data_IF_864954272698
#
_entry.id   IF_864954272698
#
_cell.length_a   1.000
_cell.length_b   1.000
_cell.length_c   1.000
_cell.angle_alpha   90.00
_cell.angle_beta   90.00
_cell.angle_gamma   90.00
#
_symmetry.space_group_name_H-M   'P 1'
#
loop_
_entity.id
_entity.type
_entity.pdbx_description
1 polymer ?
#
# COMPACT_ATOMS: atom_id res chain seq x y z
N UNK A 1 -37.88 18.55 10.53
CA UNK A 1 -37.13 18.34 9.34
C UNK A 1 -35.58 18.40 9.57
N UNK A 2 -35.28 17.26 10.07
CA UNK A 2 -34.00 17.24 10.49
C UNK A 2 -32.68 15.68 10.17
N UNK A 3 -33.24 15.28 9.37
CA UNK A 3 -33.14 13.89 8.70
C UNK A 3 -32.79 13.49 7.25
N UNK A 4 -32.07 14.26 7.03
CA UNK A 4 -31.49 14.12 5.78
C UNK A 4 -29.93 14.49 5.06
N UNK A 5 -29.76 14.65 6.14
CA UNK A 5 -27.75 15.50 5.94
C UNK A 5 -27.41 14.15 6.66
N UNK A 6 -27.73 13.41 7.42
CA UNK A 6 -26.72 12.08 8.06
C UNK A 6 -26.69 11.21 7.59
N UNK A 7 -27.19 11.47 6.48
CA UNK A 7 -27.39 9.38 5.19
C UNK A 7 -26.29 10.03 4.25
N UNK A 8 -25.40 11.18 3.86
CA UNK A 8 -24.48 11.58 3.42
C UNK A 8 -23.13 11.64 3.92
N UNK A 9 -22.74 11.25 4.81
CA UNK A 9 -21.90 11.56 6.34
C UNK A 9 -21.15 9.66 6.11
N UNK A 10 -21.66 8.86 5.54
CA UNK A 10 -21.67 7.40 5.70
C UNK A 10 -21.50 7.00 4.20
N UNK A 11 -20.13 6.58 3.53
CA UNK A 11 -19.85 5.80 3.28
C UNK A 11 -17.64 5.82 2.57
N UNK A 12 -17.33 5.76 3.69
CA UNK A 12 -15.85 5.78 4.30
C UNK A 12 -16.32 4.06 4.25
N UNK A 13 -16.37 3.13 3.72
CA UNK A 13 -16.25 1.80 4.14
C UNK A 13 -14.85 1.20 4.17
N UNK A 14 -14.85 0.80 5.24
CA UNK A 14 -13.90 -0.35 5.93
C UNK A 14 -14.24 -1.45 5.18
N UNK A 15 -13.54 -1.83 4.38
CA UNK A 15 -13.60 -3.43 4.06
C UNK A 15 -13.09 -4.05 4.65
N UNK A 16 -13.41 -5.36 5.30
CA UNK A 16 -12.92 -6.40 6.02
C UNK A 16 -13.21 -7.64 5.64
N UNK A 17 -13.27 -7.69 3.89
CA UNK A 17 -12.92 -8.46 3.08
C UNK A 17 -12.83 -8.73 1.61
N UNK A 18 -11.92 -8.50 0.76
CA UNK A 18 -11.83 -7.83 -0.52
C UNK A 18 -12.05 -9.59 -1.41
N UNK A 19 -12.49 -9.86 -2.83
CA UNK A 19 -11.82 -10.62 -3.54
C UNK A 19 -10.90 -9.89 -5.04
N UNK A 20 -9.74 -10.89 -5.11
CA UNK A 20 -9.45 -10.00 -6.29
C UNK A 20 -10.20 -10.79 -7.41
N UNK A 21 -10.60 -10.28 -8.69
CA UNK A 21 -10.71 -10.89 -10.03
C UNK A 21 -10.58 -10.76 -11.18
N UNK A 22 -9.88 -12.01 -11.58
CA UNK A 22 -9.55 -11.82 -13.17
C UNK A 22 -9.87 -13.19 -13.65
N UNK A 23 -9.67 -13.61 -15.32
CA UNK A 23 -10.45 -14.41 -16.20
C UNK A 23 -9.77 -15.36 -15.84
N UNK A 24 -8.39 -16.01 -15.89
CA UNK A 24 -7.61 -17.12 -15.28
C UNK A 24 -7.34 -17.32 -13.74
N UNK A 25 -7.66 -16.55 -13.14
CA UNK A 25 -6.80 -16.96 -11.85
C UNK A 25 -5.56 -17.11 -11.77
N UNK A 26 -4.40 -16.73 -12.68
CA UNK A 26 -3.15 -17.37 -12.92
C UNK A 26 -1.93 -16.28 -12.33
N UNK A 27 -2.45 -15.04 -12.64
CA UNK A 27 -1.18 -13.85 -12.68
C UNK A 27 -1.77 -12.68 -12.06
N UNK A 28 -2.66 -11.90 -12.40
CA UNK A 28 -2.97 -10.97 -11.85
C UNK A 28 -3.47 -10.91 -9.96
N UNK A 29 -4.68 -11.69 -10.50
CA UNK A 29 -5.53 -11.88 -9.22
C UNK A 29 -4.18 -12.80 -8.16
N UNK A 30 -3.47 -13.54 -8.36
CA UNK A 30 -2.74 -14.14 -7.44
C UNK A 30 -1.63 -13.13 -6.98
N UNK A 31 -0.94 -12.64 -7.79
CA UNK A 31 -0.08 -11.53 -7.35
C UNK A 31 -1.10 -10.72 -6.47
N UNK A 32 -1.83 -10.02 -6.93
CA UNK A 32 -3.11 -9.29 -5.63
C UNK A 32 -3.09 -9.60 -4.50
N UNK A 33 -3.80 -11.28 -4.57
CA UNK A 33 -3.76 -11.98 -3.37
C UNK A 33 -2.80 -12.10 -2.37
N UNK A 34 -1.07 -12.39 -2.94
CA UNK A 34 -0.11 -12.59 -2.09
C UNK A 34 0.51 -10.76 -1.68
N UNK A 35 0.19 -9.92 -2.28
CA UNK A 35 0.71 -8.56 -1.79
C UNK A 35 -0.14 -8.16 -0.77
N UNK A 36 -1.47 -8.35 -1.27
CA UNK A 36 -2.48 -7.94 -0.11
C UNK A 36 -2.50 -8.31 1.48
N UNK A 37 -1.86 -9.64 1.45
CA UNK A 37 -2.22 -11.00 2.43
C UNK A 37 -0.66 -10.38 3.04
N UNK A 38 0.35 -10.16 2.31
CA UNK A 38 1.60 -9.35 3.27
C UNK A 38 1.26 -8.40 3.77
N UNK A 39 0.90 -7.11 2.81
CA UNK A 39 0.72 -5.74 3.95
C UNK A 39 -0.94 -5.78 4.41
N UNK A 40 -1.91 -6.43 4.56
CA UNK A 40 -2.44 -6.26 5.54
C UNK A 40 -2.82 -7.37 7.07
N UNK A 41 -2.23 -8.54 6.47
CA UNK A 41 -2.14 -10.17 7.33
C UNK A 41 -3.56 -9.95 7.79
N UNK A 42 -3.34 -9.84 8.98
CA UNK A 42 -4.95 -10.71 9.62
C UNK A 42 -6.65 -9.49 9.52
N UNK A 43 -5.64 -8.15 9.46
CA UNK A 43 -6.94 -7.26 9.44
C UNK A 43 -7.46 -7.06 8.07
N UNK A 44 -7.64 -7.63 7.09
CA UNK A 44 -8.15 -7.50 6.24
C UNK A 44 -8.04 -9.22 5.00
N UNK A 45 -9.69 -10.05 5.18
CA UNK A 45 -9.45 -11.31 4.59
C UNK A 45 -9.66 -11.26 3.41
N UNK A 46 -8.47 -11.96 2.57
CA UNK A 46 -8.49 -11.76 0.85
C UNK A 46 -8.49 -13.13 0.25
N UNK A 47 -9.33 -12.85 -0.74
CA UNK A 47 -9.39 -13.96 -1.62
C UNK A 47 -9.12 -13.56 -3.17
N UNK A 48 -8.87 -14.59 -4.25
CA UNK A 48 -8.93 -14.16 -5.55
C UNK A 48 -9.84 -15.67 -6.20
N UNK A 49 -10.08 -15.37 -7.32
CA UNK A 49 -10.68 -16.03 -8.32
C UNK A 49 -11.19 -15.82 -9.79
N UNK A 50 -11.48 -16.32 -10.47
CA UNK A 50 -11.08 -16.41 -11.84
C UNK A 50 -13.06 -17.44 -12.78
N UNK A 51 -12.93 -16.81 -13.88
CA UNK A 51 -13.98 -17.77 -14.52
C UNK A 51 -13.73 -18.97 -15.22
N UNK A 52 -12.15 -19.08 -15.36
CA UNK A 52 -11.51 -19.98 -16.11
C UNK A 52 -10.34 -20.48 -15.59
N UNK A 53 -10.71 -20.93 -14.18
CA UNK A 53 -9.10 -21.28 -13.31
C UNK A 53 -7.79 -21.66 -14.29
N UNK A 54 -6.85 -21.32 -14.40
CA UNK A 54 -5.81 -21.75 -15.22
C UNK A 54 -4.80 -22.61 -14.64
N UNK A 55 -4.54 -22.25 -13.19
CA UNK A 55 -3.35 -22.70 -12.46
C UNK A 55 -2.59 -22.16 -12.19
N UNK A 56 -1.53 -21.33 -11.09
CA UNK A 56 -1.06 -20.26 -10.71
C UNK A 56 0.23 -19.90 -11.55
N UNK A 57 0.56 -19.09 -12.09
CA UNK A 57 1.78 -18.95 -13.48
C UNK A 57 3.00 -18.84 -12.57
N UNK A 58 3.97 -19.46 -13.40
CA UNK A 58 5.43 -19.82 -13.01
C UNK A 58 5.86 -18.03 -12.91
N UNK A 59 5.74 -17.17 -13.77
CA UNK A 59 5.92 -16.18 -13.61
C UNK A 59 5.52 -15.32 -12.93
N UNK A 60 4.42 -15.26 -12.57
CA UNK A 60 3.65 -15.00 -11.13
C UNK A 60 4.67 -15.23 -9.98
N UNK A 61 4.55 -16.56 -9.59
CA UNK A 61 5.39 -17.00 -8.79
C UNK A 61 6.93 -16.29 -8.26
N UNK A 62 7.43 -16.40 -10.06
CA UNK A 62 8.91 -15.79 -9.85
C UNK A 62 9.16 -14.31 -9.67
N UNK A 63 7.96 -13.49 -9.84
CA UNK A 63 7.92 -12.09 -9.66
C UNK A 63 7.13 -11.79 -8.12
N UNK A 64 6.62 -12.68 -7.40
CA UNK A 64 6.30 -12.24 -6.28
C UNK A 64 8.27 -12.88 -5.02
N UNK A 65 8.38 -13.55 -5.60
CA UNK A 65 9.46 -14.40 -4.84
C UNK A 65 10.62 -13.17 -4.93
N UNK A 66 10.81 -11.85 -5.95
CA UNK A 66 12.05 -11.33 -6.18
C UNK A 66 11.28 -10.35 -4.65
N UNK A 67 10.20 -9.88 -4.45
CA UNK A 67 9.75 -9.46 -3.37
C UNK A 67 9.78 -9.98 -2.33
N UNK A 68 10.31 -11.08 -1.65
CA UNK A 68 10.06 -11.83 -0.81
C UNK A 68 8.86 -12.33 -0.88
N UNK A 69 7.51 -12.52 -1.43
CA UNK A 69 6.52 -13.40 -1.54
C UNK A 69 6.13 -14.72 -1.77
N UNK A 70 6.32 -15.65 -0.97
CA UNK A 70 5.85 -17.18 -1.50
C UNK A 70 4.62 -16.85 -2.06
N UNK A 71 3.75 -17.23 -3.26
CA UNK A 71 2.25 -17.52 -3.68
C UNK A 71 2.17 -19.02 -3.94
N UNK A 72 3.20 -19.98 -4.22
CA UNK A 72 2.98 -21.26 -4.65
C UNK A 72 1.98 -21.97 -3.93
N UNK A 73 2.02 -22.26 -2.30
CA UNK A 73 0.80 -22.69 -1.91
C UNK A 73 -0.65 -22.17 -2.16
N UNK A 74 -1.03 -21.08 -3.00
CA UNK A 74 -2.23 -20.33 -3.42
C UNK A 74 -2.93 -21.16 -4.63
N UNK A 75 -3.90 -21.02 -4.67
CA UNK A 75 -4.99 -21.60 -5.49
C UNK A 75 -5.57 -21.63 -6.61
N UNK A 76 -5.66 -21.74 -7.92
CA UNK A 76 -6.35 -20.97 -9.04
C UNK A 76 -7.50 -22.03 -8.64
N UNK A 77 -9.03 -20.78 -8.39
CA UNK A 77 -10.07 -21.20 -8.11
C UNK A 77 -10.75 -20.47 -8.87
N UNK A 78 -12.55 -21.15 -9.11
CA UNK A 78 -13.83 -20.53 -9.53
C UNK A 78 -14.40 -19.13 -8.62
N UNK A 79 -14.49 -18.58 -9.48
CA UNK A 79 -15.48 -17.36 -8.44
C UNK A 79 -17.21 -17.72 -8.03
N UNK A 80 -17.20 -19.20 -8.49
CA UNK A 80 -18.63 -19.63 -8.43
C UNK A 80 -18.13 -20.59 -6.43
N UNK A 81 -16.93 -20.61 -6.45
CA UNK A 81 -16.30 -21.94 -5.26
C UNK A 81 -15.72 -20.60 -4.30
N UNK A 82 -16.55 -19.30 -4.28
CA UNK A 82 -16.13 -18.15 -3.41
C UNK A 82 -17.91 -17.88 -2.29
N UNK A 83 -17.68 -18.28 -1.61
CA UNK A 83 -19.45 -18.03 -0.70
C UNK A 83 -19.28 -16.51 -0.85
N UNK A 84 -20.79 -16.19 -1.92
CA UNK A 84 -20.80 -14.71 -2.00
C UNK A 84 -20.92 -13.72 -0.30
N UNK A 85 -21.32 -14.26 0.12
CA UNK A 85 -21.49 -13.25 2.05
C UNK A 85 -20.22 -13.06 2.58
N UNK A 86 -19.05 -13.82 2.15
CA UNK A 86 -17.67 -14.26 2.66
C UNK A 86 -16.99 -12.81 2.14
N UNK A 87 -17.37 -11.53 1.51
CA UNK A 87 -16.69 -10.32 0.79
C UNK A 87 -17.54 -9.92 0.52
N UNK A 88 -17.12 -8.31 1.29
CA UNK A 88 -17.67 -6.73 1.21
C UNK A 88 -17.28 -6.30 0.05
N UNK A 89 -15.98 -6.46 -0.54
CA UNK A 89 -16.01 -5.89 -2.28
C UNK A 89 -15.20 -6.79 -2.80
N UNK A 90 -15.07 -6.82 -4.35
CA UNK A 90 -14.64 -7.08 -5.11
C UNK A 90 -13.70 -6.09 -6.14
N UNK A 91 -12.58 -6.59 -6.26
CA UNK A 91 -11.73 -6.22 -7.34
C UNK A 91 -11.19 -6.61 -8.68
N UNK A 92 -11.88 -5.79 -9.45
CA UNK A 92 -11.96 -6.32 -10.80
C UNK A 92 -10.57 -6.40 -11.78
N UNK A 93 -9.55 -6.93 -12.09
CA UNK A 93 -8.11 -6.57 -12.77
C UNK A 93 -8.16 -6.95 -13.88
N UNK A 94 -9.23 -6.83 -15.02
CA UNK A 94 -9.24 -7.20 -16.39
C UNK A 94 -9.02 -5.85 -17.40
N UNK A 95 -8.39 -5.34 -17.72
CA UNK A 95 -8.20 -4.35 -18.88
C UNK A 95 -8.85 -4.36 -20.12
N UNK A 96 -8.83 -5.71 -21.09
CA UNK A 96 -9.29 -5.66 -22.19
C UNK A 96 -10.59 -7.02 -22.44
N UNK A 97 -10.22 -7.96 -21.04
CA UNK A 97 -10.92 -9.14 -20.86
C UNK A 97 -11.95 -8.67 -20.06
N UNK A 98 -13.33 -9.42 -20.66
CA UNK A 98 -14.40 -9.48 -19.47
C UNK A 98 -14.48 -10.57 -18.13
N UNK A 99 -13.94 -9.55 -16.81
CA UNK A 99 -13.75 -10.37 -15.53
C UNK A 99 -15.25 -10.85 -15.37
N UNK A 100 -14.94 -11.93 -14.40
CA UNK A 100 -16.24 -12.69 -14.17
C UNK A 100 -16.80 -11.69 -13.15
N UNK A 101 -18.33 -12.09 -13.86
CA UNK A 101 -19.55 -11.37 -12.49
C UNK A 101 -19.47 -12.41 -11.14
N UNK A 102 -19.82 -10.97 -10.52
CA UNK A 102 -20.09 -11.45 -9.06
C UNK A 102 -21.53 -11.28 -8.80
N UNK A 103 -21.66 -12.74 -8.41
CA UNK A 103 -23.50 -12.52 -7.91
C UNK A 103 -23.96 -11.49 -6.73
N UNK A 104 -24.52 -10.87 -6.85
CA UNK A 104 -25.47 -9.91 -6.16
C UNK A 104 -24.77 -8.37 -5.81
N UNK A 105 -25.42 -7.55 -5.29
CA UNK A 105 -24.80 -6.04 -5.01
C UNK A 105 -23.86 -6.20 -3.87
N UNK A 106 -22.57 -5.56 -4.45
CA UNK A 106 -21.66 -5.75 -3.79
C UNK A 106 -21.15 -4.35 -3.63
N UNK A 107 -19.89 -3.32 -3.24
CA UNK A 107 -18.94 -2.77 -3.56
C UNK A 107 -17.83 -3.23 -4.97
N UNK A 108 -17.68 -2.71 -5.82
CA UNK A 108 -16.93 -2.99 -7.05
C UNK A 108 -15.73 -1.57 -7.34
N UNK A 109 -14.55 -2.08 -7.15
CA UNK A 109 -13.49 -2.11 -7.44
C UNK A 109 -13.04 -2.03 -8.64
N UNK A 110 -12.70 -1.24 -10.04
CA UNK A 110 -11.94 -1.57 -11.19
C UNK A 110 -10.58 -1.35 -10.95
N UNK A 111 -9.60 -2.18 -11.56
CA UNK A 111 -8.29 -2.14 -11.62
C UNK A 111 -7.92 -2.37 -12.73
N UNK A 112 -8.50 -1.99 -13.74
CA UNK A 112 -7.62 -2.65 -15.36
C UNK A 112 -6.34 -2.65 -15.17
N UNK A 113 -5.84 -3.98 -15.27
CA UNK A 113 -4.27 -4.10 -16.07
C UNK A 113 -4.14 -5.13 -16.94
N UNK A 114 -2.88 -4.81 -17.78
CA UNK A 114 -2.80 -5.48 -18.85
C UNK A 114 -2.82 -7.16 -18.69
N UNK A 115 -3.00 -8.06 -19.37
CA UNK A 115 -2.57 -9.63 -18.95
C UNK A 115 -0.73 -9.63 -18.70
N UNK A 116 0.21 -10.07 -18.06
CA UNK A 116 1.39 -10.02 -17.96
C UNK A 116 1.37 -11.07 -19.06
N UNK A 117 0.83 -11.97 -19.43
CA UNK A 117 0.70 -13.24 -19.78
C UNK A 117 0.58 -13.23 -21.17
N UNK A 118 0.09 -11.68 -22.01
CA UNK A 118 -0.44 -11.55 -23.58
C UNK A 118 0.01 -12.39 -24.27
N UNK A 119 0.23 -13.37 -25.29
CA UNK A 119 0.79 -13.63 -26.36
C UNK A 119 0.94 -12.98 -27.24
N UNK A 120 2.32 -12.29 -26.87
CA UNK A 120 3.53 -12.09 -28.03
C UNK A 120 4.09 -13.57 -28.50
N UNK A 121 3.60 -13.90 -29.57
CA UNK A 121 4.64 -15.40 -29.85
C UNK A 121 6.11 -15.69 -29.44
N UNK A 122 6.94 -14.16 -30.05
CA UNK A 122 8.08 -14.55 -29.77
C UNK A 122 8.82 -13.45 -28.62
N UNK A 123 8.09 -13.43 -27.37
CA UNK A 123 8.90 -12.41 -26.61
C UNK A 123 9.87 -13.57 -25.91
N UNK A 124 11.05 -13.23 -24.90
CA UNK A 124 11.21 -14.08 -24.67
C UNK A 124 11.10 -14.04 -23.22
N UNK A 125 11.75 -15.23 -22.60
CA UNK A 125 11.18 -15.12 -21.25
C UNK A 125 11.76 -13.86 -20.07
N UNK A 126 12.53 -13.23 -20.55
CA UNK A 126 13.32 -11.97 -19.69
C UNK A 126 11.78 -11.16 -19.96
N UNK A 127 11.42 -11.11 -21.42
CA UNK A 127 10.51 -9.52 -21.74
C UNK A 127 9.02 -10.25 -20.87
N UNK A 128 8.76 -11.59 -20.90
CA UNK A 128 7.79 -11.94 -19.97
C UNK A 128 8.17 -11.69 -18.34
N UNK A 129 9.04 -11.71 -18.29
CA UNK A 129 9.41 -11.50 -16.87
C UNK A 129 9.73 -10.09 -15.93
N UNK A 130 9.57 -9.19 -17.09
CA UNK A 130 9.30 -8.06 -17.09
C UNK A 130 8.47 -7.05 -16.99
N UNK A 131 7.43 -8.10 -17.78
CA UNK A 131 5.85 -7.71 -17.75
C UNK A 131 5.21 -7.62 -16.11
N UNK A 132 5.20 -9.04 -15.90
CA UNK A 132 4.86 -9.83 -14.71
C UNK A 132 5.62 -9.03 -13.39
N UNK A 133 6.80 -8.10 -13.55
CA UNK A 133 7.11 -7.10 -12.38
C UNK A 133 6.49 -5.97 -12.95
N UNK A 134 6.46 -5.44 -13.92
CA UNK A 134 5.85 -4.23 -14.08
C UNK A 134 4.23 -3.91 -13.84
N UNK A 135 3.19 -5.17 -13.80
CA UNK A 135 1.97 -5.80 -13.52
C UNK A 135 2.33 -5.76 -11.60
N UNK A 136 3.01 -6.53 -10.51
CA UNK A 136 3.16 -6.62 -9.62
C UNK A 136 3.50 -4.82 -8.88
N UNK A 137 4.20 -4.82 -9.45
CA UNK A 137 4.62 -3.23 -8.80
C UNK A 137 3.76 -2.12 -8.83
N UNK A 138 2.83 -2.56 -10.37
CA UNK A 138 1.70 -1.79 -10.17
C UNK A 138 0.21 -1.87 -9.62
N UNK A 139 0.10 -3.15 -9.34
CA UNK A 139 -1.02 -3.57 -8.26
C UNK A 139 -0.06 -3.67 -6.82
N UNK A 140 0.53 -3.07 -6.36
CA UNK A 140 1.48 -3.28 -5.07
C UNK A 140 1.30 -1.28 -4.91
N UNK A 141 1.26 -0.53 -5.84
CA UNK A 141 0.96 0.94 -5.65
C UNK A 141 -0.35 1.11 -6.12
N UNK A 142 -1.22 0.20 -6.45
CA UNK A 142 -2.72 0.57 -6.23
C UNK A 142 -3.05 -0.27 -4.39
N UNK A 143 -2.72 -1.10 -4.30
CA UNK A 143 -2.68 -1.46 -2.76
C UNK A 143 -2.24 -0.55 -1.80
N UNK A 144 -1.48 0.13 -1.67
CA UNK A 144 -1.18 1.74 -1.09
C UNK A 144 -2.78 2.26 -1.34
N UNK A 145 -2.40 2.99 -2.14
CA UNK A 145 -3.66 3.67 -2.54
C UNK A 145 -4.94 3.17 -1.44
N UNK A 146 -5.44 2.03 -2.04
CA UNK A 146 -6.67 1.36 -1.34
C UNK A 146 -6.48 1.65 0.29
N UNK A 147 -5.20 1.02 0.90
CA UNK A 147 -4.71 1.25 2.13
C UNK A 147 -5.06 2.49 2.89
N UNK A 148 -4.48 3.80 2.03
CA UNK A 148 -4.87 4.66 2.58
C UNK A 148 -5.79 5.20 2.51
N UNK A 149 -7.13 4.96 2.19
CA UNK A 149 -8.21 4.80 1.64
C UNK A 149 -9.32 3.88 3.18
N UNK A 150 -8.91 2.66 2.81
CA UNK A 150 -9.24 1.36 3.61
C UNK A 150 -8.81 1.81 5.09
N UNK A 151 -9.24 2.84 5.56
CA UNK A 151 -9.14 3.26 6.93
C UNK A 151 -10.07 2.64 8.11
N UNK A 152 -9.32 2.17 9.45
CA UNK A 152 -10.44 2.08 10.42
C UNK A 152 -11.41 2.73 10.86
N UNK A 153 -12.56 1.94 11.26
CA UNK A 153 -13.81 2.60 11.16
C UNK A 153 -13.97 4.14 12.63
N UNK A 154 -14.12 5.36 11.94
CA UNK A 154 -13.51 6.48 12.75
C UNK A 154 -12.97 7.11 12.40
N UNK A 155 -11.85 6.32 11.72
CA UNK A 155 -10.23 7.14 11.63
C UNK A 155 -10.65 7.99 9.90
N UNK A 156 -10.07 9.15 10.12
CA UNK A 156 -9.84 9.94 8.83
C UNK A 156 -8.17 10.17 8.63
N UNK A 157 -8.03 10.31 7.04
CA UNK A 157 -6.73 10.84 6.93
C UNK A 157 -6.63 12.22 6.37
N UNK A 158 -5.58 12.86 6.93
CA UNK A 158 -5.41 14.39 6.13
C UNK A 158 -4.49 14.96 6.46
N UNK A 159 -4.03 16.12 5.94
CA UNK A 159 -2.84 17.08 6.15
C UNK A 159 -3.01 17.43 7.80
N UNK A 160 -1.92 17.95 8.28
CA UNK A 160 -2.33 18.46 9.41
C UNK A 160 -2.09 19.62 9.30
N UNK A 161 -2.87 20.30 10.37
CA UNK A 161 -3.27 22.24 10.56
C UNK A 161 -1.85 22.55 11.89
N UNK A 162 -2.20 24.17 11.47
CA UNK A 162 -0.84 24.46 12.29
C UNK A 162 -1.30 24.42 13.84
N UNK A 163 -3.03 23.88 14.22
CA UNK A 163 -3.38 23.24 15.60
C UNK A 163 -2.66 22.15 16.01
N UNK A 164 -2.29 20.94 15.14
CA UNK A 164 -2.13 19.85 15.33
C UNK A 164 -0.89 19.76 15.43
N UNK A 165 0.63 20.52 15.90
CA UNK A 165 1.94 20.53 15.82
C UNK A 165 1.69 20.13 17.51
N UNK A 166 1.39 20.51 18.12
CA UNK A 166 1.81 20.25 19.87
C UNK A 166 0.89 19.05 19.85
N UNK A 167 -0.31 18.33 19.45
CA UNK A 167 -0.21 17.15 19.49
C UNK A 167 -0.01 16.13 18.91
N UNK A 168 0.88 16.31 17.81
CA UNK A 168 1.89 15.70 16.78
C UNK A 168 3.13 15.32 17.94
N UNK A 169 3.92 16.66 18.24
CA UNK A 169 5.04 16.57 18.97
C UNK A 169 4.62 15.52 19.97
N UNK A 170 3.69 15.58 20.93
CA UNK A 170 3.52 14.70 21.85
C UNK A 170 3.38 13.22 21.79
N UNK A 171 2.52 12.91 20.26
CA UNK A 171 2.77 11.45 20.54
C UNK A 171 3.80 10.99 19.52
N UNK A 172 4.67 11.82 18.87
CA UNK A 172 6.24 11.30 18.81
C UNK A 172 7.25 11.07 19.76
N UNK A 173 7.22 12.04 20.70
CA UNK A 173 7.21 11.60 21.63
C UNK A 173 6.97 10.69 22.72
N UNK A 174 5.81 10.03 22.94
CA UNK A 174 5.35 9.09 23.70
C UNK A 174 5.77 7.83 22.81
N UNK A 175 5.99 8.01 21.47
CA UNK A 175 7.11 6.81 20.72
C UNK A 175 8.07 6.63 20.85
N UNK A 176 8.79 7.47 21.78
CA UNK A 176 10.61 7.69 21.97
C UNK A 176 10.95 7.66 20.31
N UNK A 177 9.94 8.35 19.80
CA UNK A 177 10.84 8.71 18.15
C UNK A 177 11.33 10.34 18.15
N UNK A 178 12.56 10.67 17.74
CA UNK A 178 12.43 12.48 17.66
C UNK A 178 11.65 13.72 16.97
N UNK A 179 11.59 14.17 17.92
CA UNK A 179 10.93 15.41 18.07
C UNK A 179 11.78 16.71 17.01
N UNK A 180 13.13 16.96 17.36
CA UNK A 180 13.67 18.00 17.22
C UNK A 180 13.73 18.46 16.07
N UNK A 181 13.15 17.65 14.73
CA UNK A 181 13.06 18.42 13.58
C UNK A 181 11.37 18.25 12.91
N UNK A 182 10.36 18.41 14.00
CA UNK A 182 9.46 18.07 13.64
C UNK A 182 8.91 19.78 12.91
N UNK A 183 9.38 20.54 13.34
CA UNK A 183 8.80 21.87 12.95
C UNK A 183 9.50 22.18 11.11
N UNK A 184 10.58 22.07 11.07
CA UNK A 184 11.87 22.00 10.04
C UNK A 184 10.60 21.03 8.70
N UNK A 185 9.94 20.68 8.53
CA UNK A 185 9.32 20.17 7.46
C UNK A 185 7.53 20.04 7.86
N UNK A 186 7.45 20.90 8.88
CA UNK A 186 5.94 20.78 8.96
C UNK A 186 5.13 22.19 8.21
N UNK A 187 4.01 21.97 7.46
CA UNK A 187 3.28 20.82 7.28
C UNK A 187 3.44 19.83 6.26
N UNK A 188 4.23 20.33 5.86
CA UNK A 188 4.59 20.17 4.13
C UNK A 188 4.70 18.29 3.92
N UNK A 189 5.45 17.96 4.77
CA UNK A 189 6.17 16.40 4.75
C UNK A 189 4.87 15.24 5.90
N UNK A 190 4.03 15.99 6.56
CA UNK A 190 3.22 15.43 7.46
C UNK A 190 2.21 14.92 6.86
N UNK A 191 1.27 13.60 7.35
CA UNK A 191 0.35 13.23 7.19
C UNK A 191 -0.45 12.75 8.64
N UNK A 192 -1.64 13.24 9.34
CA UNK A 192 -2.17 12.39 10.14
C UNK A 192 -3.23 11.47 10.00
N UNK A 193 -3.43 10.91 11.25
CA UNK A 193 -4.79 10.00 11.18
C UNK A 193 -5.54 10.76 12.54
N UNK A 194 -7.18 10.95 12.64
CA UNK A 194 -7.51 11.82 13.06
C UNK A 194 -8.71 10.48 13.62
N UNK A 195 -9.71 10.74 14.61
CA UNK A 195 -10.65 9.91 15.80
C UNK A 195 -11.35 11.27 15.94
N UNK A 196 -12.49 11.88 15.66
CA UNK A 196 -13.11 13.39 15.38
C UNK A 196 -12.09 14.50 15.00
N UNK A 197 -11.77 15.30 15.77
CA UNK A 197 -10.69 16.26 15.99
C UNK A 197 -9.71 15.62 16.47
N UNK A 198 -9.40 14.52 17.47
CA UNK A 198 -8.03 13.91 18.05
C UNK A 198 -6.90 13.29 17.20
N UNK A 199 -5.89 14.11 16.94
CA UNK A 199 -4.67 13.59 16.24
C UNK A 199 -4.59 12.34 17.31
N UNK A 200 -4.50 11.06 16.58
CA UNK A 200 -4.32 9.89 16.83
C UNK A 200 -3.40 8.80 16.03
N UNK A 201 -2.18 8.99 15.42
CA UNK A 201 -1.73 8.62 13.98
C UNK A 201 -0.90 9.78 13.69
N UNK A 202 0.15 9.68 13.09
CA UNK A 202 1.49 10.46 12.30
C UNK A 202 2.18 9.80 11.08
N UNK A 203 2.25 10.27 10.51
CA UNK A 203 3.77 9.74 9.34
C UNK A 203 4.26 10.79 8.75
N UNK A 204 5.48 10.99 8.47
CA UNK A 204 6.50 12.17 7.99
C UNK A 204 7.16 11.53 6.75
N UNK A 205 6.64 12.05 5.39
CA UNK A 205 7.69 11.65 3.85
C UNK A 205 8.45 12.86 3.77
N UNK A 206 9.66 13.14 4.13
CA UNK A 206 10.64 13.88 3.80
C UNK A 206 11.19 14.00 2.40
N UNK A 207 11.32 14.89 1.41
CA UNK A 207 11.81 14.63 0.09
C UNK A 207 13.64 15.20 -0.11
N UNK A 208 14.15 14.78 -0.71
CA UNK A 208 15.50 14.75 -0.81
C UNK A 208 16.21 14.28 -2.71
N UNK A 209 16.00 15.67 -3.20
CA UNK A 209 15.94 14.94 -4.50
C UNK A 209 14.53 14.24 -5.13
N UNK A 210 15.01 13.20 -5.33
CA UNK A 210 14.32 11.78 -6.23
C UNK A 210 14.16 10.45 -4.80
N UNK A 211 14.24 10.84 -3.95
CA UNK A 211 14.19 9.84 -2.42
C UNK A 211 13.37 10.59 -1.51
N UNK A 212 13.20 9.51 -1.04
CA UNK A 212 11.87 9.76 0.09
C UNK A 212 12.30 9.14 1.35
N UNK A 213 12.25 10.05 2.40
CA UNK A 213 12.48 9.48 3.82
C UNK A 213 12.01 9.36 4.74
N UNK A 214 10.90 8.43 5.09
CA UNK A 214 9.83 8.42 5.80
C UNK A 214 10.18 7.77 7.01
N UNK A 215 9.59 8.82 8.19
CA UNK A 215 9.91 9.18 9.55
C UNK A 215 8.91 9.15 10.49
N UNK A 216 9.38 9.38 11.82
CA UNK A 216 8.01 10.18 12.77
C UNK A 216 6.34 8.98 12.26
N UNK A 217 6.76 7.97 12.34
CA UNK A 217 5.57 6.76 11.80
C UNK A 217 5.26 6.91 13.47
N UNK A 218 4.21 7.28 14.13
CA UNK A 218 3.68 6.60 15.26
C UNK A 218 2.08 6.69 15.35
N UNK A 219 1.40 6.15 15.79
CA UNK A 219 0.01 5.70 16.29
C UNK A 219 0.44 5.53 18.05
N UNK A 220 -1.22 5.97 18.28
CA UNK A 220 -1.25 6.03 19.52
C UNK A 220 -1.83 4.96 20.03
N UNK A 221 -1.61 4.33 22.09
CA UNK A 221 -1.80 3.19 21.66
C UNK A 221 -3.24 2.56 21.69
N UNK A 222 -4.21 2.71 21.57
CA UNK A 222 -5.37 2.65 21.68
C UNK A 222 -5.43 1.97 20.38
N UNK A 223 -5.22 2.85 19.17
CA UNK A 223 -4.65 2.89 17.24
C UNK A 223 -4.01 1.30 16.92
N UNK A 224 -3.18 0.99 18.10
CA UNK A 224 -2.78 0.22 17.45
C UNK A 224 -2.81 -0.88 17.24
N UNK A 225 -2.45 -1.96 15.95
CA UNK A 225 -2.86 -3.49 15.53
C UNK A 225 -4.24 -3.35 15.10
N UNK A 226 -5.02 -2.05 14.59
CA UNK A 226 -5.95 -1.57 14.16
C UNK A 226 -6.61 -1.82 12.96
N UNK A 227 -5.15 -1.02 12.01
CA UNK A 227 -4.56 -0.93 10.81
C UNK A 227 -4.48 0.59 10.80
N UNK A 228 -4.58 1.55 11.53
CA UNK A 228 -3.89 2.90 11.52
C UNK A 228 -2.61 3.24 11.30
N UNK A 229 -1.29 2.20 11.25
CA UNK A 229 -0.37 2.86 11.11
C UNK A 229 0.08 1.95 9.50
N UNK A 230 -1.01 1.43 9.07
CA UNK A 230 -0.64 0.47 7.91
C UNK A 230 -1.38 1.75 7.01
N UNK A 231 -2.16 2.10 7.10
CA UNK A 231 -3.04 3.50 6.17
C UNK A 231 -2.13 4.75 6.53
N UNK A 232 -1.65 5.33 7.45
CA UNK A 232 -0.53 6.10 7.16
C UNK A 232 0.81 5.91 6.40
N UNK A 233 0.99 4.82 6.73
CA UNK A 233 2.46 4.40 5.62
C UNK A 233 1.60 4.34 4.35
N UNK A 234 0.99 3.67 4.32
CA UNK A 234 0.29 3.55 2.59
C UNK A 234 0.10 4.92 1.89
N UNK A 235 -0.89 5.88 2.55
CA UNK A 235 -0.85 7.27 2.29
C UNK A 235 0.53 7.88 1.64
N UNK A 236 1.66 7.53 2.58
CA UNK A 236 3.15 8.35 2.75
C UNK A 236 3.70 7.74 1.50
N UNK A 237 3.41 6.06 1.16
CA UNK A 237 4.01 5.49 -0.01
C UNK A 237 3.18 6.13 -1.55
N UNK A 238 2.17 6.17 -1.38
CA UNK A 238 1.44 6.71 -2.85
C UNK A 238 1.75 7.83 -3.03
N UNK A 239 1.62 8.64 -1.77
CA UNK A 239 2.45 10.36 -2.57
C UNK A 239 3.82 9.95 -2.75
N UNK A 240 4.96 9.66 -2.49
CA UNK A 240 6.24 9.48 -2.83
C UNK A 240 6.05 8.70 -4.41
N UNK A 241 5.40 7.47 -4.41
CA UNK A 241 4.71 7.19 -5.76
C UNK A 241 4.32 8.32 -7.12
N UNK A 242 3.38 8.99 -6.41
CA UNK A 242 2.75 9.98 -7.26
C UNK A 242 3.21 11.40 -7.68
N UNK A 243 4.20 11.20 -6.91
CA UNK A 243 5.70 12.75 -6.98
C UNK A 243 7.07 12.06 -7.31
N UNK A 244 6.93 10.87 -7.92
CA UNK A 244 7.92 9.99 -8.96
C UNK A 244 8.95 10.14 -8.16
N UNK A 245 9.06 9.72 -6.65
CA UNK A 245 10.19 9.15 -6.35
C UNK A 245 10.98 8.19 -6.60
N UNK A 246 12.23 7.56 -6.63
CA UNK A 246 12.30 6.48 -7.01
C UNK A 246 12.92 5.54 -6.07
N UNK A 247 12.77 6.12 -4.40
CA UNK A 247 13.18 5.26 -3.56
C UNK A 247 12.66 5.46 -2.14
N UNK A 248 12.09 4.50 -1.33
CA UNK A 248 11.94 5.73 0.17
C UNK A 248 12.57 4.78 1.00
N UNK A 249 13.42 5.63 1.77
CA UNK A 249 14.12 4.76 3.34
C UNK A 249 13.65 5.35 4.57
N UNK A 250 13.84 4.67 5.69
CA UNK A 250 13.76 4.69 6.80
C UNK A 250 14.96 4.18 7.70
N UNK A 251 15.01 4.05 9.03
CA UNK A 251 15.57 4.08 10.36
C UNK A 251 14.49 3.40 11.06
N UNK A 252 14.66 2.84 11.69
CA UNK A 252 14.09 2.19 12.67
C UNK A 252 14.45 1.12 13.97
N UNK A 253 13.96 0.99 14.94
CA UNK A 253 14.62 0.32 16.12
C UNK A 253 13.40 -0.73 15.99
N UNK A 254 12.29 -0.46 16.06
CA UNK A 254 10.83 -1.59 16.80
C UNK A 254 9.75 -2.19 15.87
N UNK A 255 9.96 -1.60 14.47
CA UNK A 255 8.93 -1.88 13.22
C UNK A 255 9.38 -2.12 11.94
N UNK A 256 10.29 -3.06 11.79
CA UNK A 256 11.38 -3.38 10.57
C UNK A 256 9.96 -4.63 10.02
N UNK A 257 9.50 -5.22 11.21
CA UNK A 257 8.52 -6.15 11.09
C UNK A 257 7.31 -5.62 9.93
N UNK A 258 6.53 -4.41 10.31
CA UNK A 258 5.35 -3.64 9.95
C UNK A 258 6.50 -2.80 8.76
N UNK A 259 7.79 -2.50 8.28
CA UNK A 259 7.82 -2.10 7.20
C UNK A 259 8.23 -3.06 6.24
N UNK A 260 8.52 -4.40 6.29
CA UNK A 260 8.57 -5.87 5.20
C UNK A 260 7.14 -5.84 4.82
N UNK A 261 6.28 -5.81 5.26
CA UNK A 261 4.79 -5.41 4.96
C UNK A 261 4.32 -4.75 3.40
N UNK A 262 5.18 -3.48 3.62
CA UNK A 262 5.38 -2.83 2.20
C UNK A 262 6.17 -3.09 1.54
N UNK A 263 6.97 -4.07 1.80
CA UNK A 263 8.28 -4.51 0.80
C UNK A 263 9.31 -3.55 0.95
N UNK A 264 10.22 -3.13 2.67
CA UNK A 264 10.88 -2.20 2.34
C UNK A 264 11.86 -3.92 2.74
N UNK A 265 13.24 -3.34 2.34
CA UNK A 265 14.50 -4.61 2.78
C UNK A 265 15.48 -3.40 3.64
N UNK A 266 16.01 -4.53 4.01
CA UNK A 266 16.97 -4.18 5.08
C UNK A 266 17.93 -3.69 4.10
N UNK A 267 18.82 -2.32 4.26
CA UNK A 267 20.14 -1.95 3.56
C UNK A 267 21.04 -1.66 4.57
N UNK A 268 22.50 -1.32 4.23
CA UNK A 268 23.46 -0.62 4.96
C UNK A 268 23.19 0.95 4.64
N UNK A 269 23.27 1.02 6.19
CA UNK A 269 23.12 2.86 6.58
C UNK A 269 24.45 3.52 5.31
N UNK A 270 25.34 2.79 5.48
CA UNK A 270 26.82 3.97 4.80
C UNK A 270 26.08 3.87 3.49
N UNK A 271 25.83 2.70 2.67
CA UNK A 271 25.05 2.93 1.31
C UNK A 271 24.16 3.94 1.17
N UNK A 272 23.72 4.58 1.67
CA UNK A 272 22.73 5.18 1.79
C UNK A 272 22.81 6.52 0.57
N UNK A 273 22.06 6.84 -0.31
CA UNK A 273 22.01 8.23 -0.60
C UNK A 273 22.58 9.15 -0.10
N UNK A 274 23.59 10.28 -0.50
CA UNK A 274 24.50 11.41 0.11
C UNK A 274 23.40 12.20 0.68
N UNK A 275 22.77 12.55 -0.14
CA UNK A 275 21.71 13.35 0.03
C UNK A 275 20.39 13.19 1.74
N UNK A 276 20.42 11.59 1.64
CA UNK A 276 20.27 11.53 3.27
C UNK A 276 21.34 11.53 3.77
N UNK A 277 22.00 10.80 3.74
CA UNK A 277 23.52 11.08 4.90
C UNK A 277 23.55 12.11 5.66
N UNK A 278 23.11 13.46 4.97
CA UNK A 278 23.11 15.02 5.13
C UNK A 278 21.81 14.88 6.32
N UNK A 279 21.09 14.34 6.39
CA UNK A 279 19.99 14.53 7.15
C UNK A 279 20.04 14.56 7.97
N UNK A 280 19.44 15.16 9.38
CA UNK A 280 19.37 15.69 11.17
C UNK A 280 19.28 13.94 11.40
N UNK A 281 18.29 13.03 11.25
CA UNK A 281 18.09 11.60 11.24
C UNK A 281 19.13 10.46 11.19
N UNK A 282 19.93 11.18 10.04
CA UNK A 282 20.99 9.79 9.42
C UNK A 282 22.46 10.46 9.85
N UNK A 283 22.20 12.11 10.52
CA UNK A 283 23.62 12.23 11.23
C UNK A 283 23.40 11.98 12.70
N UNK A 284 22.42 12.37 13.08
CA UNK A 284 22.60 12.18 14.92
C UNK A 284 21.19 12.27 15.53
N UNK A 285 20.01 11.99 15.15
CA UNK A 285 18.96 11.80 15.92
C UNK A 285 18.40 10.29 16.02
N UNK A 286 18.82 9.61 14.68
CA UNK A 286 18.85 7.98 14.92
C UNK A 286 19.79 6.84 15.35
N UNK A 287 19.74 6.21 16.69
CA UNK A 287 21.32 5.92 17.46
C UNK A 287 21.25 4.66 15.66
N UNK A 288 22.74 4.64 16.02
CA UNK A 288 23.49 3.62 15.11
C UNK A 288 22.60 2.46 14.98
N UNK A 289 22.54 2.07 16.00
CA UNK A 289 21.88 0.49 16.39
C UNK A 289 20.64 0.73 15.39
N UNK A 290 20.15 1.47 14.62
CA UNK A 290 18.57 1.62 14.45
C UNK A 290 18.75 0.74 12.67
N UNK A 291 17.77 -0.26 12.72
CA UNK A 291 17.98 -0.75 11.45
C UNK A 291 17.51 0.25 10.31
N UNK A 292 18.67 0.39 8.95
CA UNK A 292 18.27 0.84 7.68
C UNK A 292 17.21 0.16 7.03
N UNK A 293 16.33 0.66 6.31
CA UNK A 293 15.33 -0.17 5.07
C UNK A 293 15.39 0.74 4.01
N UNK A 294 15.11 0.18 2.87
CA UNK A 294 14.87 0.81 1.29
C UNK A 294 13.58 0.21 1.05
N UNK A 295 13.22 0.95 0.46
CA UNK A 295 12.33 0.57 -0.70
C UNK A 295 12.61 0.72 -1.91
N UNK A 296 12.65 0.38 -3.36
CA UNK A 296 12.47 1.27 -4.16
C UNK A 296 10.91 1.43 -4.43
N UNK A 297 10.59 2.48 -5.42
CA UNK A 297 9.28 3.09 -6.09
C UNK A 297 9.48 3.19 -7.29
N UNK A 298 8.30 1.94 -7.76
CA UNK A 298 8.31 2.36 -9.44
C UNK A 298 6.88 2.93 -9.97
N UNK A 299 8.01 3.84 -10.77
CA UNK A 299 6.71 4.75 -11.41
C UNK A 299 5.50 4.29 -11.83
N UNK A 300 4.12 4.68 -11.88
CA UNK A 300 2.59 4.69 -12.71
C UNK A 300 3.28 3.66 -13.63
N UNK A 301 2.70 3.13 -14.47
CA UNK A 301 2.41 2.20 -15.71
C UNK A 301 1.99 3.18 -16.36
N UNK A 302 2.98 3.92 -17.41
CA UNK A 302 2.27 4.61 -18.51
C UNK A 302 1.10 4.44 -19.51
N UNK A 303 0.51 2.86 -19.14
CA UNK A 303 -0.35 2.23 -20.16
C UNK A 303 -2.44 3.03 -19.52
N UNK A 304 -1.64 3.70 -18.27
CA UNK A 304 -3.15 4.59 -17.63
C UNK A 304 -3.13 5.77 -18.92
N UNK A 305 -2.08 6.56 -19.27
CA UNK A 305 -2.46 7.70 -20.05
C UNK A 305 -3.43 8.08 -21.04
N UNK A 306 -4.61 6.68 -21.29
CA UNK A 306 -4.87 7.17 -22.68
C UNK A 306 -6.50 6.90 -21.80
N UNK A 307 -6.95 6.66 -20.88
CA UNK A 307 -8.66 6.32 -20.55
C UNK A 307 -8.87 7.47 -19.86
N UNK A 308 -8.67 8.49 -20.32
CA UNK A 308 -9.90 9.81 -19.99
C UNK A 308 -11.16 9.31 -20.51
N UNK A 309 -12.65 9.52 -19.56
CA UNK A 309 -13.69 9.39 -19.39
C UNK A 309 -14.30 10.64 -20.93
N UNK A 310 -14.67 10.37 -21.37
CA UNK A 310 -15.61 11.33 -22.67
C UNK A 310 -17.00 11.79 -21.64
#
# INVERSE_FOLDING_TARGET
MLDSMTALYHDIRMYRSVAFLCVANSARSQMAEGLARALFGGLLRVQSAGSRPGGVNRFAIAAMREVGIDITGQRSKSVDDIDPASVDAVITLCAEEVCPVWPGRIARLHWPLPDPASTEPSASEEVISARFRVVRDELRGRLWAFASTNVPDGISLGRPESSDLAAIEALIRESALPVEVVRDQFPEAYAVARRGDHVVGVAALETHDRIGLLRSVAVAPAERGRGTGIALVAERLATARTSGLGGVYLLTTTAAALFRRFGFTETDRASTPKALQSSPEFAALCPSTATCMRLDIAAPASFFAEARPG
#
